data_IF_164465706262
#
_entry.id   IF_164465706262
#
_cell.length_a   1.000
_cell.length_b   1.000
_cell.length_c   1.000
_cell.angle_alpha   90.00
_cell.angle_beta   90.00
_cell.angle_gamma   90.00
#
_symmetry.space_group_name_H-M   'P 1'
#
loop_
_entity.id
_entity.type
_entity.pdbx_description
1 polymer ?
#
# COMPACT_ATOMS: atom_id res chain seq x y z
N UNK A 1 -89.17 -13.40 1.85
CA UNK A 1 -89.97 -13.78 2.99
C UNK A 1 -89.32 -12.99 4.05
N UNK A 2 -89.76 -11.65 4.69
CA UNK A 2 -90.74 -11.47 5.60
C UNK A 2 -89.96 -11.52 7.02
N UNK A 3 -89.33 -10.42 7.90
CA UNK A 3 -90.66 -9.46 8.74
C UNK A 3 -90.48 -10.79 9.60
N UNK A 4 -89.60 -9.56 11.03
CA UNK A 4 -90.74 -9.49 12.05
C UNK A 4 -91.19 -10.41 12.98
N UNK A 5 -90.80 -10.83 14.33
CA UNK A 5 -91.64 -10.07 15.18
C UNK A 5 -91.13 -11.07 16.61
N UNK A 6 -90.49 -10.13 17.74
CA UNK A 6 -91.45 -10.56 19.01
C UNK A 6 -91.39 -11.78 19.85
N UNK A 7 -91.46 -11.58 21.57
CA UNK A 7 -90.78 -11.13 22.10
C UNK A 7 -90.71 -11.43 23.70
N UNK A 8 -89.96 -10.99 24.62
CA UNK A 8 -89.75 -11.01 25.64
C UNK A 8 -90.38 -12.36 26.85
N UNK A 9 -89.73 -12.41 28.06
CA UNK A 9 -88.74 -11.97 28.49
C UNK A 9 -88.65 -12.82 29.69
N UNK A 10 -87.30 -12.80 30.45
CA UNK A 10 -87.04 -12.95 31.67
C UNK A 10 -85.76 -12.92 32.72
N UNK A 11 -85.25 -11.55 32.62
CA UNK A 11 -84.50 -11.26 34.08
C UNK A 11 -82.96 -11.58 33.55
N UNK A 12 -82.19 -10.28 33.34
CA UNK A 12 -80.97 -9.45 33.50
C UNK A 12 -80.63 -10.25 35.49
N UNK A 13 -79.18 -10.12 35.16
CA UNK A 13 -78.55 -9.46 35.48
C UNK A 13 -76.81 -9.78 34.61
N UNK A 14 -76.88 -8.86 34.27
CA UNK A 14 -75.25 -8.37 33.12
C UNK A 14 -74.85 -6.72 33.06
N UNK A 15 -73.57 -7.02 33.05
CA UNK A 15 -72.86 -5.68 33.80
C UNK A 15 -73.24 -4.38 32.53
N UNK A 16 -72.55 -3.47 33.80
CA UNK A 16 -72.17 -2.01 32.90
C UNK A 16 -71.30 -1.35 33.76
N UNK A 17 -70.20 -1.33 32.27
CA UNK A 17 -68.36 -1.57 32.07
C UNK A 17 -68.25 0.27 32.77
N UNK A 18 -67.32 -0.15 33.90
CA UNK A 18 -66.37 1.41 33.99
C UNK A 18 -64.53 1.11 33.99
N UNK A 19 -64.14 2.19 33.02
CA UNK A 19 -62.58 2.31 32.77
C UNK A 19 -62.00 1.16 32.98
N UNK A 20 -60.92 1.15 31.68
CA UNK A 20 -59.60 0.83 31.17
C UNK A 20 -58.56 1.15 32.32
N UNK A 21 -58.06 0.23 33.10
CA UNK A 21 -56.60 0.34 33.56
C UNK A 21 -55.86 -0.22 32.47
N UNK A 22 -54.62 0.74 31.66
CA UNK A 22 -53.80 0.17 30.93
C UNK A 22 -53.00 -1.01 31.69
N UNK A 23 -52.24 -1.86 30.48
CA UNK A 23 -51.69 -2.52 31.35
C UNK A 23 -49.90 -1.76 31.31
N UNK A 24 -49.49 -2.07 32.37
CA UNK A 24 -48.10 -1.42 32.90
C UNK A 24 -47.11 -1.45 31.86
N UNK A 25 -46.89 0.02 31.32
CA UNK A 25 -46.11 0.39 30.05
C UNK A 25 -44.55 0.62 31.25
N UNK A 26 -43.83 -0.57 31.24
CA UNK A 26 -42.68 -1.16 31.53
C UNK A 26 -42.14 0.45 31.48
N UNK A 27 -41.97 1.59 31.84
CA UNK A 27 -41.45 2.70 31.78
C UNK A 27 -39.66 2.25 31.87
N UNK A 28 -38.71 2.38 31.26
CA UNK A 28 -37.11 2.69 31.82
C UNK A 28 -36.90 3.67 32.06
N UNK A 29 -37.04 3.49 33.52
CA UNK A 29 -36.32 4.94 33.66
C UNK A 29 -35.62 3.90 34.88
N UNK A 30 -34.42 4.67 33.79
CA UNK A 30 -32.89 4.74 34.14
C UNK A 30 -33.01 5.50 35.04
N UNK A 31 -32.08 5.04 36.61
CA UNK A 31 -32.37 6.02 38.08
C UNK A 31 -31.57 6.89 37.52
N UNK A 32 -31.66 8.05 37.66
CA UNK A 32 -30.55 9.56 37.98
C UNK A 32 -29.02 8.66 38.28
N UNK A 33 -28.76 8.32 38.74
CA UNK A 33 -27.71 7.42 39.49
C UNK A 33 -26.74 6.50 38.33
N UNK A 34 -27.61 6.05 38.13
CA UNK A 34 -27.39 5.13 36.47
C UNK A 34 -27.17 5.61 35.10
N UNK A 35 -27.70 6.22 34.99
CA UNK A 35 -27.42 7.85 34.30
C UNK A 35 -26.00 8.38 34.55
N UNK A 36 -25.36 8.85 35.53
CA UNK A 36 -24.92 9.56 36.20
C UNK A 36 -23.38 8.63 36.27
N UNK A 37 -23.71 6.97 36.04
CA UNK A 37 -22.67 6.47 36.36
C UNK A 37 -21.91 6.01 34.73
N UNK A 38 -23.15 5.90 33.69
CA UNK A 38 -23.23 5.65 33.19
C UNK A 38 -22.01 6.71 32.00
N UNK A 39 -22.39 7.89 32.23
CA UNK A 39 -21.70 9.51 32.11
C UNK A 39 -20.39 9.74 32.17
N UNK A 40 -19.95 8.80 33.99
CA UNK A 40 -18.88 8.76 34.47
C UNK A 40 -17.84 7.92 33.82
N UNK A 41 -18.48 6.24 33.47
CA UNK A 41 -18.10 5.52 32.56
C UNK A 41 -17.13 6.07 31.26
N UNK A 42 -18.44 6.79 30.41
CA UNK A 42 -18.22 7.23 29.17
C UNK A 42 -16.84 8.35 29.04
N UNK A 43 -17.56 9.17 30.25
CA UNK A 43 -15.98 10.30 30.02
C UNK A 43 -14.74 9.48 30.78
N UNK A 44 -14.83 8.52 31.56
CA UNK A 44 -13.45 8.16 31.74
C UNK A 44 -12.87 7.72 30.54
N UNK A 45 -13.61 6.67 29.50
CA UNK A 45 -13.46 5.86 28.39
C UNK A 45 -13.01 7.28 27.66
N UNK A 46 -13.32 8.26 27.25
CA UNK A 46 -12.86 9.51 26.53
C UNK A 46 -11.89 10.34 26.79
N UNK A 47 -11.54 9.69 28.32
CA UNK A 47 -9.99 10.67 28.36
C UNK A 47 -9.37 9.49 27.93
N UNK A 48 -9.24 8.49 28.51
CA UNK A 48 -8.16 7.28 28.16
C UNK A 48 -7.98 7.20 26.49
N UNK A 49 -9.23 7.33 25.45
CA UNK A 49 -9.35 7.32 24.29
C UNK A 49 -8.60 8.58 23.47
N UNK A 50 -8.48 9.81 24.55
CA UNK A 50 -7.94 11.28 24.07
C UNK A 50 -6.47 10.71 24.66
N UNK A 51 -5.86 9.87 25.40
CA UNK A 51 -4.48 9.98 25.91
C UNK A 51 -3.93 8.77 24.38
N UNK A 52 -4.84 8.17 24.44
CA UNK A 52 -4.05 7.03 23.11
C UNK A 52 -4.42 7.86 21.72
N UNK A 53 -5.63 8.51 21.66
CA UNK A 53 -4.83 9.06 20.09
C UNK A 53 -3.60 10.27 20.54
N UNK A 54 -3.70 11.13 21.33
CA UNK A 54 -2.34 12.06 21.63
C UNK A 54 -0.89 10.97 21.58
N UNK A 55 -0.91 9.98 21.76
CA UNK A 55 -0.01 9.00 21.78
C UNK A 55 -0.14 8.04 20.22
N UNK A 56 -1.09 9.06 19.62
CA UNK A 56 -0.57 7.94 17.67
C UNK A 56 -0.49 8.86 17.51
N UNK A 57 1.06 8.17 16.43
CA UNK A 57 1.59 8.56 15.24
C UNK A 57 0.58 8.34 13.95
N UNK A 58 0.17 8.99 13.50
CA UNK A 58 -0.59 9.46 12.44
C UNK A 58 0.00 9.57 10.91
N UNK A 59 0.44 8.43 10.46
CA UNK A 59 1.05 7.67 9.18
C UNK A 59 0.48 8.05 7.71
N UNK A 60 0.81 9.12 6.77
CA UNK A 60 0.19 8.70 5.36
C UNK A 60 0.96 8.47 4.28
N UNK A 61 0.49 7.37 3.51
CA UNK A 61 1.32 7.02 2.42
C UNK A 61 0.77 7.54 1.06
N UNK A 62 1.60 8.47 0.73
CA UNK A 62 1.59 8.72 -0.38
C UNK A 62 2.47 8.82 -1.68
N UNK A 63 1.82 8.84 -3.21
CA UNK A 63 2.87 8.35 -4.11
C UNK A 63 2.12 7.83 -5.27
N UNK A 64 2.69 7.42 -6.47
CA UNK A 64 1.68 7.47 -7.96
C UNK A 64 0.86 6.33 -7.36
N UNK A 65 0.15 5.46 -8.58
CA UNK A 65 -0.26 4.26 -8.67
C UNK A 65 0.86 3.36 -8.49
N UNK A 66 0.57 2.40 -8.46
CA UNK A 66 1.54 1.32 -7.98
C UNK A 66 3.10 1.37 -7.69
N UNK A 67 3.50 2.52 -6.62
CA UNK A 67 4.85 2.99 -6.03
C UNK A 67 5.14 1.41 -5.08
N UNK A 68 4.12 1.11 -4.66
CA UNK A 68 4.45 -0.14 -3.60
C UNK A 68 3.87 0.93 -2.08
N UNK A 69 2.77 1.66 -2.10
CA UNK A 69 2.06 1.77 -0.91
C UNK A 69 1.80 0.90 -0.04
N UNK A 70 0.64 0.02 -1.16
CA UNK A 70 0.01 -0.79 -0.19
C UNK A 70 0.88 -2.26 -0.02
N UNK A 71 2.16 -2.04 -0.31
CA UNK A 71 2.92 -3.34 -0.08
C UNK A 71 3.88 -3.01 1.33
N UNK A 72 3.86 -2.15 1.17
CA UNK A 72 4.70 -0.68 2.56
C UNK A 72 3.44 -1.48 4.13
N UNK A 73 2.13 -1.25 3.81
CA UNK A 73 1.57 -2.08 4.48
C UNK A 73 1.52 -3.08 4.92
N UNK A 74 1.32 -4.24 3.92
CA UNK A 74 1.56 -5.45 3.69
C UNK A 74 2.98 -5.40 4.83
N UNK A 75 3.87 -4.88 4.71
CA UNK A 75 4.76 -5.79 5.46
C UNK A 75 4.92 -5.22 6.83
N UNK A 76 4.46 -3.61 7.20
CA UNK A 76 4.23 -3.99 8.82
C UNK A 76 2.91 -4.84 9.19
N UNK A 77 2.20 -4.98 8.81
CA UNK A 77 1.03 -5.97 9.09
C UNK A 77 1.62 -7.48 8.96
N UNK A 78 2.67 -7.88 8.31
CA UNK A 78 3.78 -9.11 8.44
C UNK A 78 4.61 -8.88 9.76
N UNK A 79 5.58 -7.59 9.62
CA UNK A 79 5.93 -7.51 11.14
C UNK A 79 5.52 -7.35 12.49
N UNK A 80 4.22 -6.83 12.36
CA UNK A 80 3.53 -6.38 14.19
C UNK A 80 2.48 -7.35 13.99
N UNK A 81 1.53 -7.72 13.29
CA UNK A 81 0.45 -8.27 13.76
C UNK A 81 0.18 -9.84 12.61
N UNK A 82 1.08 -10.04 12.02
CA UNK A 82 1.14 -11.41 10.64
C UNK A 82 -0.34 -11.25 10.20
N UNK A 83 -0.05 -12.18 8.98
CA UNK A 83 -1.94 -12.47 8.31
C UNK A 83 -2.46 -13.96 8.71
N UNK A 84 -3.54 -13.68 8.85
CA UNK A 84 -4.31 -14.88 9.78
C UNK A 84 -4.71 -15.46 8.45
N UNK A 85 -4.66 -17.12 8.82
CA UNK A 85 -5.16 -18.02 7.57
C UNK A 85 -6.41 -17.56 6.69
N UNK A 86 -7.54 -16.83 7.01
CA UNK A 86 -8.59 -16.61 6.29
C UNK A 86 -8.14 -15.42 5.39
N UNK A 87 -7.50 -14.67 5.63
CA UNK A 87 -6.46 -13.59 5.32
C UNK A 87 -5.71 -14.16 3.86
N UNK A 88 -4.96 -15.16 4.33
CA UNK A 88 -4.27 -15.68 3.60
C UNK A 88 -4.82 -16.38 2.17
N UNK A 89 -6.02 -17.12 2.87
CA UNK A 89 -6.83 -17.98 2.09
C UNK A 89 -7.52 -17.06 0.76
N UNK A 90 -8.20 -15.94 1.38
CA UNK A 90 -8.72 -14.80 0.68
C UNK A 90 -8.20 -14.01 0.07
N UNK A 91 -6.94 -14.47 -0.73
CA UNK A 91 -5.65 -14.07 -1.83
C UNK A 91 -5.36 -14.82 -2.78
N UNK A 92 -5.71 -16.18 -2.25
CA UNK A 92 -5.74 -17.19 -3.64
C UNK A 92 -6.51 -16.72 -4.37
N UNK A 93 -7.83 -15.90 -4.70
CA UNK A 93 -8.33 -15.69 -6.30
C UNK A 93 -7.67 -14.41 -6.66
N UNK A 94 -7.11 -13.19 -5.85
CA UNK A 94 -6.20 -12.21 -6.26
C UNK A 94 -5.20 -13.02 -7.35
N UNK A 95 -4.68 -14.06 -6.52
CA UNK A 95 -2.74 -14.62 -7.14
C UNK A 95 -3.66 -14.84 -8.30
N UNK A 96 -4.75 -16.01 -8.19
CA UNK A 96 -5.27 -16.67 -9.62
C UNK A 96 -5.71 -15.37 -11.10
N UNK A 97 -6.00 -14.26 -10.44
CA UNK A 97 -6.36 -13.06 -11.29
C UNK A 97 -4.68 -12.39 -11.68
N UNK A 98 -3.50 -12.24 -11.15
CA UNK A 98 -2.77 -11.86 -11.84
C UNK A 98 -2.18 -12.41 -12.30
N UNK A 99 -1.88 -14.34 -12.35
CA UNK A 99 -1.36 -15.16 -13.41
C UNK A 99 -2.27 -14.85 -14.64
N UNK A 100 -3.18 -15.39 -14.78
CA UNK A 100 -4.02 -14.76 -15.76
C UNK A 100 -3.95 -13.66 -16.50
N UNK A 101 -3.91 -12.57 -15.85
CA UNK A 101 -3.98 -11.05 -16.29
C UNK A 101 -2.72 -10.78 -16.80
N UNK A 102 -1.54 -11.47 -15.75
CA UNK A 102 -0.35 -11.50 -16.81
C UNK A 102 -0.01 -11.85 -18.02
N UNK A 103 -0.31 -13.09 -18.01
CA UNK A 103 -0.33 -14.03 -19.58
C UNK A 103 -1.56 -13.28 -20.26
N UNK A 104 -2.54 -12.98 -20.08
CA UNK A 104 -3.53 -12.20 -20.90
C UNK A 104 -2.62 -11.22 -21.55
N UNK A 105 -2.23 -10.08 -20.74
CA UNK A 105 -1.37 -9.17 -21.22
C UNK A 105 -0.14 -9.12 -22.22
N UNK A 106 0.73 -10.20 -21.67
CA UNK A 106 1.98 -10.95 -22.72
C UNK A 106 1.50 -11.36 -24.04
N UNK A 107 0.19 -12.55 -24.12
CA UNK A 107 -0.14 -12.98 -25.29
C UNK A 107 -0.85 -11.24 -26.30
N UNK A 108 -1.22 -10.80 -25.34
CA UNK A 108 -2.49 -9.44 -26.44
C UNK A 108 -0.66 -8.52 -27.19
N UNK A 109 0.35 -8.68 -26.62
CA UNK A 109 1.24 -7.52 -26.59
C UNK A 109 2.12 -8.57 -27.40
N UNK A 110 2.39 -9.68 -28.05
CA UNK A 110 2.92 -10.15 -28.99
C UNK A 110 2.30 -9.63 -30.29
N UNK A 111 1.47 -9.32 -30.48
CA UNK A 111 0.80 -8.31 -32.29
C UNK A 111 1.09 -6.96 -32.13
N UNK A 112 0.98 -6.32 -30.79
CA UNK A 112 0.92 -4.94 -30.77
C UNK A 112 2.20 -4.01 -30.78
N UNK A 113 3.11 -5.17 -30.31
CA UNK A 113 4.75 -4.60 -29.78
C UNK A 113 4.99 -4.34 -31.71
N UNK A 114 6.22 -3.36 -31.29
CA UNK A 114 7.03 -3.24 -32.84
C UNK A 114 8.46 -3.40 -32.83
N UNK A 115 8.88 -4.55 -33.73
CA UNK A 115 8.40 -4.91 -34.35
C UNK A 115 7.41 -6.05 -33.62
N UNK A 116 6.53 -6.82 -33.98
CA UNK A 116 5.71 -7.88 -33.40
C UNK A 116 6.57 -8.95 -33.29
N UNK A 117 6.31 -9.87 -32.24
CA UNK A 117 7.28 -11.05 -32.00
C UNK A 117 5.52 -12.30 -32.18
N UNK A 118 6.16 -13.52 -32.72
CA UNK A 118 5.70 -14.55 -32.58
C UNK A 118 5.33 -15.69 -31.59
N UNK A 119 4.79 -16.50 -31.79
CA UNK A 119 4.99 -17.73 -30.73
C UNK A 119 5.94 -18.32 -31.36
N UNK A 120 6.91 -19.34 -30.50
CA UNK A 120 8.42 -20.08 -31.32
C UNK A 120 7.54 -21.34 -31.42
N UNK A 121 6.15 -21.63 -31.01
CA UNK A 121 5.72 -23.37 -31.33
C UNK A 121 3.75 -23.16 -31.78
N UNK A 122 3.94 -23.15 -33.01
CA UNK A 122 2.66 -23.18 -33.27
C UNK A 122 1.11 -23.83 -32.75
N UNK A 123 1.94 -25.34 -32.24
CA UNK A 123 0.90 -25.69 -30.86
C UNK A 123 0.35 -25.17 -30.33
N UNK A 124 1.34 -23.81 -29.85
CA UNK A 124 0.65 -22.87 -28.62
C UNK A 124 -0.27 -22.19 -29.12
N UNK A 125 -0.67 -21.76 -30.70
CA UNK A 125 -1.74 -20.92 -30.63
C UNK A 125 -3.12 -21.58 -30.19
N UNK A 126 -3.47 -22.48 -29.76
CA UNK A 126 -4.90 -23.16 -29.50
C UNK A 126 -4.93 -22.12 -28.26
N UNK A 127 -3.83 -22.65 -27.17
CA UNK A 127 -3.47 -22.56 -26.05
C UNK A 127 -3.68 -20.98 -25.57
N UNK A 128 -2.93 -20.17 -26.84
CA UNK A 128 -2.95 -18.49 -26.56
C UNK A 128 -4.52 -18.03 -26.49
N UNK A 129 -5.14 -18.91 -27.19
CA UNK A 129 -6.64 -18.22 -27.76
C UNK A 129 -7.52 -18.61 -26.40
N UNK A 130 -7.40 -19.81 -25.88
CA UNK A 130 -7.98 -20.20 -24.98
C UNK A 130 -7.70 -19.07 -23.62
N UNK A 131 -6.50 -18.88 -23.72
CA UNK A 131 -5.98 -17.83 -22.23
C UNK A 131 -7.23 -16.65 -22.76
N UNK A 132 -6.66 -16.14 -24.13
CA UNK A 132 -7.42 -15.02 -24.30
C UNK A 132 -8.81 -14.62 -24.23
N UNK A 133 -9.58 -15.69 -24.95
CA UNK A 133 -11.25 -15.98 -24.71
C UNK A 133 -11.52 -16.44 -23.50
N UNK A 134 -11.46 -17.49 -23.32
CA UNK A 134 -12.11 -18.98 -22.40
C UNK A 134 -11.84 -17.85 -21.00
N UNK A 135 -10.43 -17.81 -20.60
CA UNK A 135 -10.19 -17.76 -19.50
C UNK A 135 -10.36 -16.27 -19.02
N UNK A 136 -11.00 -15.14 -19.62
CA UNK A 136 -11.20 -13.82 -19.31
C UNK A 136 -12.49 -13.65 -18.88
N UNK A 137 -13.53 -15.10 -18.84
CA UNK A 137 -14.26 -14.98 -18.53
C UNK A 137 -14.86 -14.41 -17.04
N UNK A 138 -15.64 -13.79 -16.30
CA UNK A 138 -15.91 -13.18 -15.35
C UNK A 138 -15.57 -14.27 -14.06
N UNK A 139 -17.02 -15.47 -14.35
CA UNK A 139 -16.73 -17.04 -13.54
C UNK A 139 -16.10 -17.86 -13.98
N UNK A 140 -14.74 -17.50 -14.11
CA UNK A 140 -13.67 -18.32 -14.42
C UNK A 140 -13.18 -19.21 -13.31
N UNK A 141 -13.24 -20.39 -12.86
CA UNK A 141 -13.02 -21.25 -12.35
C UNK A 141 -12.00 -21.91 -12.04
N UNK A 142 -10.72 -21.36 -12.87
CA UNK A 142 -9.33 -21.92 -13.03
C UNK A 142 -9.32 -23.29 -12.80
N UNK A 143 -9.94 -24.39 -14.17
CA UNK A 143 -9.46 -25.87 -14.01
C UNK A 143 -7.93 -25.92 -14.00
N UNK A 144 -7.68 -27.04 -13.90
CA UNK A 144 -6.39 -27.61 -13.96
C UNK A 144 -5.42 -27.00 -15.47
N UNK A 145 -6.25 -27.33 -16.45
CA UNK A 145 -5.60 -27.30 -17.66
C UNK A 145 -5.29 -25.65 -18.02
N UNK A 146 -5.89 -24.66 -17.47
CA UNK A 146 -5.49 -23.35 -17.30
C UNK A 146 -4.02 -23.23 -16.67
N UNK A 147 -3.85 -23.58 -15.76
CA UNK A 147 -2.41 -23.82 -15.41
C UNK A 147 -1.44 -24.52 -16.18
N UNK A 148 -1.57 -25.64 -16.81
CA UNK A 148 -0.75 -26.25 -18.04
C UNK A 148 -0.80 -25.57 -19.11
N UNK A 149 -1.56 -25.01 -19.50
CA UNK A 149 -1.46 -23.78 -20.62
C UNK A 149 -0.50 -22.82 -20.55
N UNK A 150 -0.97 -21.86 -18.77
CA UNK A 150 -0.18 -21.17 -18.22
C UNK A 150 1.59 -21.42 -18.75
N UNK A 151 1.71 -22.54 -18.22
CA UNK A 151 3.22 -23.55 -18.22
C UNK A 151 3.47 -23.43 -19.15
N UNK A 152 2.82 -24.20 -19.93
CA UNK A 152 3.24 -24.52 -21.78
C UNK A 152 4.05 -23.30 -21.95
N UNK A 153 2.75 -22.21 -22.04
CA UNK A 153 3.11 -20.69 -22.92
C UNK A 153 4.37 -20.25 -22.67
N UNK A 154 4.48 -19.49 -20.97
CA UNK A 154 5.68 -19.34 -19.98
C UNK A 154 6.98 -19.65 -20.53
N UNK A 155 6.85 -20.68 -20.89
CA UNK A 155 8.12 -21.17 -21.44
C UNK A 155 8.17 -21.21 -22.54
N UNK A 156 7.39 -20.90 -23.92
CA UNK A 156 7.59 -20.48 -25.26
C UNK A 156 8.43 -19.34 -25.19
N UNK A 157 9.78 -19.53 -26.17
CA UNK A 157 10.25 -18.50 -26.74
C UNK A 157 9.63 -16.98 -27.04
N UNK A 158 9.02 -16.90 -27.88
CA UNK A 158 7.88 -15.59 -28.22
C UNK A 158 7.39 -15.07 -26.94
N UNK A 159 6.90 -16.23 -26.43
CA UNK A 159 6.30 -15.33 -24.61
C UNK A 159 7.21 -14.81 -23.79
N UNK A 160 8.46 -15.65 -23.71
CA UNK A 160 9.83 -15.13 -22.95
C UNK A 160 9.96 -13.64 -23.65
N UNK A 161 10.58 -13.61 -25.31
CA UNK A 161 11.03 -12.23 -25.79
C UNK A 161 9.80 -11.41 -25.52
N UNK A 162 8.94 -11.67 -25.54
CA UNK A 162 7.73 -10.46 -25.32
C UNK A 162 7.75 -10.05 -24.23
N UNK A 163 7.88 -11.00 -22.93
CA UNK A 163 8.13 -10.45 -21.55
C UNK A 163 9.48 -9.56 -21.98
N UNK A 164 10.14 -9.92 -22.08
CA UNK A 164 11.56 -9.03 -22.14
C UNK A 164 11.28 -7.42 -22.49
N UNK A 165 10.27 -7.02 -23.46
CA UNK A 165 9.85 -5.93 -23.93
C UNK A 165 8.82 -5.68 -23.18
N UNK A 166 8.34 -5.77 -21.93
CA UNK A 166 7.18 -5.54 -21.22
C UNK A 166 7.23 -4.19 -20.91
N UNK A 167 8.22 -3.20 -21.06
CA UNK A 167 8.15 -2.00 -20.95
C UNK A 167 7.49 -1.35 -21.79
N UNK A 168 7.22 -1.89 -22.99
CA UNK A 168 6.55 -1.57 -24.23
C UNK A 168 4.59 -1.29 -24.32
N UNK A 169 4.14 -2.07 -22.95
CA UNK A 169 2.88 -2.27 -22.81
C UNK A 169 2.86 -2.10 -21.24
N UNK A 170 1.88 -2.18 -20.81
CA UNK A 170 1.26 -2.71 -19.48
C UNK A 170 1.20 -3.88 -19.05
N UNK A 171 1.86 -4.18 -17.67
CA UNK A 171 2.66 -4.97 -17.35
C UNK A 171 2.87 -5.37 -15.60
N UNK A 172 1.66 -6.13 -14.65
CA UNK A 172 2.47 -5.73 -13.49
C UNK A 172 3.48 -6.65 -13.30
N UNK A 173 4.22 -5.75 -12.02
CA UNK A 173 6.03 -6.37 -11.43
C UNK A 173 6.21 -7.66 -11.01
N UNK A 174 4.94 -7.97 -10.79
CA UNK A 174 4.93 -9.63 -10.23
C UNK A 174 4.94 -10.93 -11.14
N UNK A 175 4.55 -10.66 -12.15
CA UNK A 175 4.20 -11.23 -13.57
C UNK A 175 5.01 -12.57 -13.43
N UNK A 176 6.53 -12.47 -13.99
CA UNK A 176 7.39 -13.18 -13.52
C UNK A 176 7.84 -13.86 -12.11
N UNK A 177 7.26 -13.68 -10.94
CA UNK A 177 7.19 -14.15 -9.97
C UNK A 177 6.17 -15.38 -10.08
N UNK A 178 4.76 -14.72 -10.12
CA UNK A 178 3.60 -15.80 -10.12
C UNK A 178 3.95 -16.70 -11.34
N UNK A 179 4.67 -15.93 -12.52
CA UNK A 179 4.22 -17.48 -14.00
C UNK A 179 5.11 -18.46 -13.69
N UNK A 180 6.47 -18.40 -12.92
CA UNK A 180 7.29 -18.95 -12.76
C UNK A 180 6.65 -20.20 -11.58
N UNK A 181 6.49 -19.88 -10.79
CA UNK A 181 5.79 -20.70 -9.66
C UNK A 181 3.97 -21.38 -9.92
N UNK A 182 3.76 -21.11 -11.70
CA UNK A 182 2.43 -21.45 -11.37
C UNK A 182 2.05 -22.98 -10.98
N UNK A 183 3.22 -24.08 -11.17
CA UNK A 183 3.00 -25.15 -10.61
C UNK A 183 2.80 -25.47 -9.02
N UNK A 184 3.19 -24.32 -8.12
CA UNK A 184 2.96 -24.54 -6.77
C UNK A 184 1.52 -24.38 -6.52
N UNK A 185 1.15 -22.74 -7.34
CA UNK A 185 -0.15 -22.31 -7.26
C UNK A 185 -1.08 -22.91 -7.51
N UNK A 186 -0.72 -23.62 -8.86
CA UNK A 186 -1.77 -24.70 -9.42
C UNK A 186 -2.53 -26.35 -7.94
N UNK A 187 -1.79 -26.04 -7.12
CA UNK A 187 -1.60 -27.28 -5.63
C UNK A 187 -3.19 -27.22 -5.33
N UNK A 188 -3.92 -28.69 -4.80
CA UNK A 188 -5.11 -28.06 -4.33
C UNK A 188 -4.98 -27.55 -2.85
N UNK A 189 -3.97 -28.02 -2.20
CA UNK A 189 -3.46 -27.62 -0.93
C UNK A 189 -2.46 -26.57 -1.13
N UNK A 190 -2.77 -25.25 -1.77
CA UNK A 190 -2.01 -24.48 -2.15
C UNK A 190 -2.39 -23.25 -0.95
N UNK A 191 -1.26 -22.98 0.23
CA UNK A 191 -1.21 -21.66 0.51
C UNK A 191 -0.56 -20.32 0.21
N UNK A 192 -1.16 -19.13 0.34
CA UNK A 192 -0.15 -18.47 -0.23
C UNK A 192 0.78 -18.40 1.39
N UNK A 193 2.14 -17.89 0.78
CA UNK A 193 3.58 -17.62 1.38
C UNK A 193 3.13 -15.68 1.71
N UNK A 194 3.47 -15.13 3.36
CA UNK A 194 3.56 -14.11 3.15
C UNK A 194 4.01 -13.34 1.63
N UNK A 195 5.20 -13.59 1.52
CA UNK A 195 6.13 -13.33 -0.48
C UNK A 195 4.58 -13.29 -0.95
N UNK A 196 4.18 -13.99 -1.16
CA UNK A 196 3.06 -14.10 -2.58
C UNK A 196 1.60 -13.40 -1.90
N UNK A 197 1.53 -13.28 -0.80
CA UNK A 197 0.85 -12.10 -0.20
C UNK A 197 1.39 -10.16 -0.50
N UNK A 198 2.46 -10.28 -0.35
CA UNK A 198 3.14 -8.93 -0.61
C UNK A 198 3.20 -8.73 -2.33
N UNK A 199 3.81 -10.13 -3.52
CA UNK A 199 3.65 -9.17 -4.31
C UNK A 199 2.35 -9.52 -5.33
N UNK A 200 1.34 -9.62 -4.94
CA UNK A 200 -0.29 -9.90 -5.50
C UNK A 200 -0.76 -8.32 -5.39
N UNK A 201 -0.67 -8.16 -6.35
CA UNK A 201 -1.42 -7.00 -6.90
C UNK A 201 -2.95 -6.73 -6.65
N UNK A 202 -3.31 -5.54 -6.18
CA UNK A 202 -4.63 -5.38 -5.85
C UNK A 202 -4.68 -3.50 -5.96
N UNK A 203 -5.52 -3.34 -7.06
CA UNK A 203 -5.54 -1.93 -6.99
C UNK A 203 -6.01 -1.14 -6.21
N UNK A 204 -5.76 -0.44 -5.06
CA UNK A 204 -6.07 -0.14 -3.77
C UNK A 204 -7.36 0.85 -4.73
N UNK A 205 -8.25 1.22 -4.04
CA UNK A 205 -9.31 2.50 -4.30
C UNK A 205 -10.09 3.06 -3.65
N UNK A 206 -9.90 4.14 -2.77
CA UNK A 206 -10.61 4.39 -1.55
C UNK A 206 -9.47 4.64 -0.46
N UNK A 207 -9.24 4.60 0.79
CA UNK A 207 -8.54 4.91 1.67
C UNK A 207 -8.71 3.36 2.82
N UNK A 208 -7.28 3.00 3.17
CA UNK A 208 -7.40 2.07 3.91
C UNK A 208 -6.57 2.57 5.04
N UNK A 209 -7.17 1.86 6.73
CA UNK A 209 -6.77 2.45 7.97
C UNK A 209 -6.18 1.05 8.57
N UNK A 210 -4.93 1.32 8.86
CA UNK A 210 -4.53 0.05 9.62
C UNK A 210 -3.84 0.50 10.82
N UNK A 211 -3.89 0.26 12.11
CA UNK A 211 -3.62 0.36 13.18
C UNK A 211 -2.55 -0.56 13.70
N UNK A 212 -1.02 -0.34 14.13
CA UNK A 212 -0.19 -1.20 14.76
C UNK A 212 0.77 -0.63 16.12
N UNK A 213 0.75 -1.58 16.74
CA UNK A 213 1.94 -0.99 18.70
C UNK A 213 3.48 -1.42 18.13
N UNK A 214 3.94 -0.85 18.06
CA UNK A 214 5.57 -1.40 18.56
C UNK A 214 6.27 -0.37 19.73
N UNK A 215 6.40 -1.33 20.43
CA UNK A 215 7.50 -0.69 21.42
C UNK A 215 6.92 0.03 22.15
N UNK A 216 5.53 -0.22 22.40
CA UNK A 216 4.17 0.49 22.93
C UNK A 216 3.84 1.74 22.56
N UNK A 217 4.76 2.21 21.26
CA UNK A 217 4.14 3.06 20.39
C UNK A 217 2.97 2.65 19.67
N UNK A 218 2.20 3.41 19.76
CA UNK A 218 0.92 3.17 18.16
C UNK A 218 0.93 4.01 17.25
N UNK A 219 0.75 3.98 15.97
CA UNK A 219 0.99 4.28 14.52
C UNK A 219 -0.34 3.98 13.89
N UNK A 220 -0.44 4.70 13.46
CA UNK A 220 -2.15 4.60 12.89
C UNK A 220 -1.57 5.21 11.30
N UNK A 221 -1.50 4.19 10.36
CA UNK A 221 -1.54 4.49 9.09
C UNK A 221 -2.15 4.26 8.01
N UNK A 222 -2.35 5.44 7.07
CA UNK A 222 -3.29 5.21 6.02
C UNK A 222 -2.68 5.35 4.67
N UNK A 223 -3.32 4.22 3.66
CA UNK A 223 -3.02 3.46 2.48
C UNK A 223 -4.21 4.02 1.67
N UNK A 224 -3.66 5.26 0.71
CA UNK A 224 -4.49 5.64 -0.42
C UNK A 224 -4.63 5.26 -0.98
N UNK A 225 -4.88 5.24 -2.50
CA UNK A 225 -5.19 5.22 -3.52
C UNK A 225 -4.18 6.12 -4.51
N UNK A 226 -3.33 6.00 -5.13
CA UNK A 226 -2.52 6.60 -5.90
C UNK A 226 -2.65 7.11 -7.62
N UNK A 227 -3.53 5.96 -7.79
CA UNK A 227 -4.01 6.47 -9.63
C UNK A 227 -4.74 7.91 -9.25
N UNK A 228 -4.20 8.54 -10.46
CA UNK A 228 -4.91 10.24 -10.63
C UNK A 228 -6.38 10.46 -9.85
N UNK A 229 -7.24 8.96 -10.35
CA UNK A 229 -8.57 9.11 -10.15
C UNK A 229 -9.16 9.47 -8.39
N UNK A 230 -7.95 8.45 -7.71
CA UNK A 230 -8.34 8.52 -6.54
C UNK A 230 -7.55 9.95 -5.55
N UNK A 231 -6.44 10.78 -6.24
CA UNK A 231 -5.99 11.96 -5.10
C UNK A 231 -6.67 12.86 -4.75
N UNK A 232 -8.17 13.12 -5.47
CA UNK A 232 -9.11 14.07 -4.61
C UNK A 232 -9.83 13.65 -3.56
N UNK A 233 -9.01 12.66 -2.88
CA UNK A 233 -9.39 11.14 -1.56
C UNK A 233 -8.78 12.07 -0.39
N UNK A 234 -7.34 12.35 -0.86
CA UNK A 234 -6.13 12.61 -0.37
C UNK A 234 -6.16 13.76 1.02
N UNK A 235 -7.20 14.75 0.72
CA UNK A 235 -7.55 15.53 1.77
C UNK A 235 -8.28 14.98 2.52
N UNK A 236 -9.45 14.17 2.74
CA UNK A 236 -9.67 13.37 4.32
C UNK A 236 -8.97 13.11 5.00
N UNK A 237 -7.56 12.85 4.28
CA UNK A 237 -6.31 12.07 5.64
C UNK A 237 -5.63 12.98 5.91
N UNK A 238 -5.77 14.21 5.44
CA UNK A 238 -4.35 15.21 5.78
C UNK A 238 -4.59 16.14 7.33
N UNK A 239 -5.64 15.71 7.66
CA UNK A 239 -5.61 16.19 9.38
C UNK A 239 -5.09 15.56 10.45
N UNK A 240 -4.03 16.28 10.71
CA UNK A 240 -3.40 15.69 12.04
C UNK A 240 -2.11 14.65 11.75
N UNK A 241 -1.47 14.86 10.67
CA UNK A 241 -0.52 13.85 10.00
C UNK A 241 0.49 14.45 10.61
N UNK A 242 1.55 13.02 11.12
CA UNK A 242 2.62 13.02 11.93
C UNK A 242 3.74 13.19 10.88
N UNK A 243 3.63 12.35 10.14
CA UNK A 243 4.48 12.33 8.97
C UNK A 243 3.70 11.88 7.54
N UNK A 244 4.30 12.21 6.67
CA UNK A 244 4.31 11.40 5.06
C UNK A 244 5.31 10.53 4.69
N UNK A 245 4.57 9.31 4.40
CA UNK A 245 5.54 8.38 3.57
C UNK A 245 5.66 8.96 2.39
N UNK A 246 6.18 9.45 0.73
CA UNK A 246 6.04 9.39 -0.37
C UNK A 246 6.40 7.96 -1.06
N UNK A 247 6.27 7.66 -1.26
CA UNK A 247 6.80 6.21 -2.36
C UNK A 247 6.72 6.35 -3.38
N UNK A 248 8.00 6.14 -4.12
CA UNK A 248 8.08 6.57 -5.60
C UNK A 248 8.77 4.88 -5.96
N UNK A 249 8.45 4.57 -7.04
CA UNK A 249 8.73 3.06 -8.00
C UNK A 249 9.97 3.56 -8.86
N UNK A 250 11.47 3.57 -8.26
CA UNK A 250 12.78 3.77 -9.07
C UNK A 250 12.78 3.16 -10.48
N UNK A 251 12.10 1.80 -10.50
CA UNK A 251 12.06 1.17 -11.80
C UNK A 251 10.95 1.69 -12.68
N UNK A 252 10.62 2.91 -12.64
CA UNK A 252 9.18 3.58 -13.33
C UNK A 252 10.32 4.03 -14.24
N UNK A 253 11.44 4.25 -14.15
CA UNK A 253 12.15 5.30 -15.14
C UNK A 253 11.75 5.02 -16.64
N UNK A 254 11.80 3.98 -17.51
CA UNK A 254 11.73 3.45 -18.68
C UNK A 254 10.21 3.01 -19.01
N UNK A 255 9.06 3.20 -18.16
CA UNK A 255 7.60 2.73 -17.73
C UNK A 255 7.08 4.00 -18.37
N UNK A 256 5.30 4.41 -18.59
CA UNK A 256 4.57 5.05 -19.08
C UNK A 256 3.22 5.04 -17.91
N UNK A 257 2.12 5.57 -17.82
CA UNK A 257 1.46 5.45 -16.89
C UNK A 257 0.15 4.39 -17.46
N UNK A 258 -0.36 3.84 -16.38
CA UNK A 258 -1.56 3.33 -16.90
C UNK A 258 -3.11 4.56 -17.67
N UNK A 259 -3.15 4.94 -16.98
CA UNK A 259 -3.82 6.26 -17.22
C UNK A 259 -3.28 6.66 -18.18
N UNK A 260 -2.06 7.19 -18.97
CA UNK A 260 -1.60 8.13 -20.06
C UNK A 260 -0.50 7.52 -20.52
N UNK A 261 -0.46 6.69 -21.54
CA UNK A 261 0.40 6.25 -22.25
C UNK A 261 1.83 6.90 -22.87
N UNK A 262 1.64 8.54 -22.42
CA UNK A 262 2.70 9.73 -22.92
C UNK A 262 3.77 9.96 -21.59
N UNK A 263 3.23 9.43 -20.39
CA UNK A 263 3.69 10.31 -19.24
C UNK A 263 4.75 9.17 -18.78
N UNK A 264 5.79 9.60 -18.62
CA UNK A 264 6.70 8.67 -18.15
C UNK A 264 6.28 8.31 -16.86
N UNK A 265 6.16 7.53 -15.87
CA UNK A 265 5.94 6.46 -14.60
C UNK A 265 6.65 7.81 -13.65
N UNK A 266 7.56 7.37 -13.63
CA UNK A 266 9.09 8.74 -12.50
C UNK A 266 8.57 9.68 -12.44
N UNK A 267 8.80 10.65 -13.62
CA UNK A 267 9.18 12.13 -14.19
C UNK A 267 6.99 12.22 -13.45
N UNK A 268 6.13 11.36 -13.53
CA UNK A 268 4.95 11.75 -13.13
C UNK A 268 4.91 11.90 -11.52
N UNK A 269 5.95 10.62 -10.71
CA UNK A 269 6.15 11.20 -9.35
C UNK A 269 7.48 11.77 -8.78
N UNK A 270 8.12 12.47 -9.64
CA UNK A 270 8.62 13.82 -9.48
C UNK A 270 7.49 14.78 -9.03
N UNK A 271 6.91 15.49 -10.25
CA UNK A 271 5.45 16.26 -10.57
C UNK A 271 4.79 15.84 -9.37
N UNK A 272 4.37 14.88 -8.94
CA UNK A 272 3.49 15.09 -7.67
C UNK A 272 4.46 14.94 -6.57
N UNK A 273 5.43 14.44 -6.29
CA UNK A 273 6.17 15.29 -4.91
C UNK A 273 6.21 16.52 -4.92
N UNK A 274 6.60 17.03 -5.78
CA UNK A 274 6.66 18.58 -6.16
C UNK A 274 5.19 19.20 -5.48
N UNK A 275 4.27 18.98 -6.46
CA UNK A 275 2.80 19.27 -5.74
C UNK A 275 2.65 18.98 -4.18
N UNK A 276 3.02 17.96 -3.27
CA UNK A 276 2.99 17.75 -2.34
C UNK A 276 3.94 18.06 -1.34
N UNK A 277 5.38 18.63 -1.17
CA UNK A 277 6.09 19.30 -1.05
C UNK A 277 6.09 21.09 -0.96
N UNK A 278 5.68 21.20 -2.26
CA UNK A 278 4.40 22.58 -1.86
C UNK A 278 3.27 22.91 -1.67
N UNK A 279 2.91 22.01 -1.14
CA UNK A 279 1.12 22.29 -0.78
C UNK A 279 1.09 22.99 0.23
N UNK A 280 0.37 24.25 0.71
CA UNK A 280 0.20 25.23 1.37
C UNK A 280 -0.20 24.34 2.88
N UNK A 281 -0.78 23.32 3.15
CA UNK A 281 -1.13 22.18 4.03
C UNK A 281 -0.41 21.21 4.65
N UNK A 282 0.85 21.08 3.99
CA UNK A 282 1.80 20.39 4.41
C UNK A 282 3.45 20.64 4.83
N UNK A 283 3.38 22.49 4.51
CA UNK A 283 4.04 23.04 4.50
C UNK A 283 5.16 23.33 6.21
N UNK A 284 4.68 22.53 7.03
CA UNK A 284 5.19 22.09 8.16
C UNK A 284 5.30 20.25 8.50
N UNK A 285 4.89 19.67 7.70
CA UNK A 285 5.36 18.17 7.75
C UNK A 285 6.46 17.61 6.95
N UNK A 286 7.22 16.85 7.41
CA UNK A 286 8.50 16.20 6.95
C UNK A 286 7.98 14.89 6.16
N UNK A 287 8.91 14.80 5.24
CA UNK A 287 8.29 13.48 4.37
C UNK A 287 9.64 12.35 4.50
N UNK A 288 8.90 11.65 4.83
CA UNK A 288 10.10 10.19 4.36
C UNK A 288 9.90 9.83 3.03
N UNK A 289 10.99 10.05 2.39
CA UNK A 289 11.40 9.29 0.84
C UNK A 289 11.63 8.35 0.57
N UNK A 290 10.41 7.13 0.57
CA UNK A 290 10.63 6.18 -0.12
C UNK A 290 11.24 5.55 -1.78
N UNK A 291 12.45 5.45 -1.79
CA UNK A 291 13.21 5.01 -3.40
C UNK A 291 12.55 3.76 -3.96
N UNK A 292 11.54 3.36 -3.55
CA UNK A 292 10.86 1.77 -4.08
C UNK A 292 11.79 1.28 -4.54
N UNK A 293 11.70 0.06 -4.98
CA UNK A 293 11.60 -1.04 -6.14
C UNK A 293 13.66 -1.22 -6.58
N UNK A 294 14.31 -1.08 -5.43
CA UNK A 294 15.36 -0.95 -6.11
C UNK A 294 16.01 -2.30 -6.60
N UNK A 295 15.58 -3.35 -6.41
CA UNK A 295 15.38 -4.71 -6.70
C UNK A 295 15.38 -4.79 -8.63
N UNK A 296 14.14 -4.28 -8.75
CA UNK A 296 14.19 -4.16 -9.93
C UNK A 296 14.41 -2.98 -10.90
N UNK A 297 14.73 -2.32 -9.87
CA UNK A 297 15.69 -0.87 -10.62
C UNK A 297 17.34 -1.47 -11.40
N UNK A 298 17.87 -2.09 -9.99
CA UNK A 298 19.20 -3.16 -10.58
C UNK A 298 19.23 -4.04 -11.75
N UNK A 299 17.79 -4.88 -11.52
CA UNK A 299 17.63 -5.78 -12.60
C UNK A 299 17.61 -4.91 -13.99
N UNK A 300 17.06 -3.80 -14.24
CA UNK A 300 16.58 -3.13 -15.25
C UNK A 300 18.14 -2.78 -16.01
N UNK A 301 19.03 -2.34 -14.62
CA UNK A 301 20.18 -1.26 -15.39
C UNK A 301 21.04 -2.57 -15.63
N UNK A 302 21.18 -3.29 -14.90
CA UNK A 302 22.00 -5.03 -15.40
C UNK A 302 21.57 -5.44 -16.08
N UNK A 303 20.17 -5.15 -16.78
CA UNK A 303 20.13 -6.22 -18.08
C UNK A 303 19.98 -4.88 -19.90
N UNK A 304 20.95 -3.85 -19.12
CA UNK A 304 21.53 -2.40 -20.26
C UNK A 304 20.51 -1.46 -20.32
N UNK A 305 19.31 -2.04 -19.84
CA UNK A 305 18.32 -0.81 -19.95
C UNK A 305 18.74 0.50 -19.41
N UNK A 306 19.11 1.72 -20.71
CA UNK A 306 19.72 2.92 -20.01
C UNK A 306 18.69 4.09 -19.70
N UNK A 307 19.60 4.94 -18.45
CA UNK A 307 18.30 5.84 -17.86
C UNK A 307 18.24 7.22 -18.91
N UNK A 308 19.88 7.54 -19.29
CA UNK A 308 19.82 8.82 -20.22
C UNK A 308 18.66 9.20 -20.66
N UNK A 309 18.06 7.94 -21.58
CA UNK A 309 17.08 7.91 -22.68
C UNK A 309 15.45 8.37 -22.48
N UNK A 310 15.98 7.98 -21.18
CA UNK A 310 14.34 8.93 -20.39
C UNK A 310 14.84 10.15 -19.96
N UNK A 311 15.98 10.31 -19.33
CA UNK A 311 16.37 11.42 -18.17
C UNK A 311 17.72 11.93 -18.76
N UNK A 312 17.93 12.48 -19.94
CA UNK A 312 19.24 12.85 -20.78
C UNK A 312 20.39 13.74 -19.46
N UNK A 313 19.61 14.34 -18.18
CA UNK A 313 20.80 14.80 -17.44
C UNK A 313 21.36 13.75 -16.50
N UNK A 314 20.67 12.04 -16.93
CA UNK A 314 21.97 11.50 -16.21
C UNK A 314 23.39 11.21 -17.01
N UNK A 315 23.58 11.45 -18.31
CA UNK A 315 24.42 10.83 -19.24
C UNK A 315 25.56 11.59 -18.68
N UNK A 316 25.24 13.20 -17.85
CA UNK A 316 26.34 14.05 -17.60
C UNK A 316 26.22 14.08 -15.84
N UNK A 317 25.86 13.04 -14.81
CA UNK A 317 25.35 12.98 -13.72
C UNK A 317 26.59 12.20 -13.06
N UNK A 318 27.54 12.79 -11.89
CA UNK A 318 28.33 11.89 -11.56
C UNK A 318 28.38 11.84 -9.71
N UNK A 319 28.31 11.00 -9.37
CA UNK A 319 27.85 10.48 -7.87
C UNK A 319 29.06 10.44 -7.25
N UNK A 320 29.08 10.87 -6.21
CA UNK A 320 30.44 11.73 -5.03
C UNK A 320 30.84 10.48 -4.62
N UNK A 321 32.06 10.56 -4.41
CA UNK A 321 32.98 9.29 -3.73
C UNK A 321 32.85 9.07 -2.70
N UNK A 322 32.05 10.19 -1.50
CA UNK A 322 31.82 9.67 -0.07
C UNK A 322 30.54 8.87 -0.21
N UNK A 323 29.96 8.98 -1.55
CA UNK A 323 28.16 8.01 -1.62
C UNK A 323 28.59 6.60 -2.31
N UNK A 324 30.04 6.52 -3.29
CA UNK A 324 30.37 5.28 -3.95
C UNK A 324 30.97 4.25 -2.45
N UNK A 325 31.28 4.95 -1.86
CA UNK A 325 32.07 5.02 -0.41
C UNK A 325 31.21 3.86 0.27
N UNK A 326 30.27 4.52 0.57
CA UNK A 326 28.98 4.07 1.08
C UNK A 326 27.78 2.82 0.81
N UNK A 327 28.20 2.32 -0.76
CA UNK A 327 27.39 1.65 -1.44
C UNK A 327 27.64 0.56 -0.60
N UNK A 328 26.27 -0.55 -1.30
CA UNK A 328 26.67 -2.31 -0.38
C UNK A 328 27.87 -3.09 -1.42
N UNK A 329 28.50 -3.45 -0.45
CA UNK A 329 29.51 -4.54 -0.90
C UNK A 329 29.19 -5.19 -1.99
N UNK A 330 29.79 -5.00 -3.21
CA UNK A 330 29.35 -5.88 -4.63
C UNK A 330 28.49 -4.89 -5.02
N UNK A 331 27.50 -4.07 -4.66
CA UNK A 331 26.61 -2.97 -5.43
C UNK A 331 27.56 -2.64 -7.10
N UNK A 332 26.89 -2.92 -8.42
CA UNK A 332 26.99 -2.83 -9.68
C UNK A 332 27.44 -0.78 -9.66
N UNK A 333 28.33 -0.63 -10.28
CA UNK A 333 28.68 0.95 -9.99
C UNK A 333 26.99 1.79 -10.67
N UNK A 334 26.90 1.28 -11.82
CA UNK A 334 26.26 1.53 -12.56
C UNK A 334 24.61 1.90 -11.87
N UNK A 335 24.56 0.83 -10.97
CA UNK A 335 22.98 0.78 -10.37
C UNK A 335 23.05 1.80 -9.41
N UNK A 336 24.08 1.87 -8.13
CA UNK A 336 24.88 2.87 -7.48
C UNK A 336 24.15 4.22 -7.75
N UNK A 337 24.79 4.12 -9.20
CA UNK A 337 24.61 6.19 -10.09
C UNK A 337 23.38 6.04 -10.27
N UNK A 338 23.09 5.08 -10.60
CA UNK A 338 21.37 5.02 -10.95
C UNK A 338 20.23 5.55 -9.57
N UNK A 339 20.69 5.01 -8.74
CA UNK A 339 19.55 4.86 -7.44
C UNK A 339 19.96 6.32 -6.88
N UNK A 340 20.84 6.79 -6.79
CA UNK A 340 21.68 8.15 -6.67
C UNK A 340 21.13 9.48 -7.40
N UNK A 341 21.54 9.19 -8.84
CA UNK A 341 20.83 10.32 -9.50
C UNK A 341 19.12 10.44 -9.49
N UNK A 342 18.69 9.07 -9.03
CA UNK A 342 16.99 9.56 -9.02
C UNK A 342 16.74 10.16 -7.63
N UNK A 343 17.29 9.80 -6.42
CA UNK A 343 17.44 10.14 -5.47
C UNK A 343 17.82 11.77 -5.15
N UNK A 344 18.70 12.24 -6.06
CA UNK A 344 18.91 13.90 -6.13
C UNK A 344 18.35 14.21 -7.15
N UNK A 345 17.23 13.96 -8.00
CA UNK A 345 16.28 14.27 -8.92
C UNK A 345 14.79 14.91 -7.87
N UNK A 346 15.09 13.99 -6.72
CA UNK A 346 13.47 14.75 -5.82
C UNK A 346 14.27 15.39 -4.56
N UNK A 347 15.87 15.17 -3.97
CA UNK A 347 16.26 15.98 -3.05
C UNK A 347 16.70 17.47 -3.64
N UNK A 348 16.27 17.66 -5.42
CA UNK A 348 16.68 18.69 -5.59
C UNK A 348 15.31 20.11 -5.86
N UNK A 349 14.16 19.11 -5.93
CA UNK A 349 12.76 19.15 -5.31
C UNK A 349 12.58 20.34 -3.89
N UNK A 350 13.02 19.58 -2.91
CA UNK A 350 13.09 19.34 -1.33
C UNK A 350 14.20 20.66 -0.93
N UNK A 351 15.05 20.79 -1.88
CA UNK A 351 16.12 21.70 -1.77
C UNK A 351 16.27 22.77 -2.18
N UNK A 352 15.16 22.91 -3.35
CA UNK A 352 15.08 24.52 -4.20
C UNK A 352 14.27 25.35 -3.01
N UNK A 353 13.41 25.11 -2.11
CA UNK A 353 13.01 26.39 -1.27
C UNK A 353 13.82 26.11 -0.18
N UNK A 354 14.35 27.07 -0.20
CA UNK A 354 15.02 27.46 1.50
C UNK A 354 14.31 27.15 2.85
N UNK A 355 13.49 26.36 2.53
CA UNK A 355 12.11 26.11 3.46
C UNK A 355 13.01 25.52 4.68
N UNK A 356 13.76 26.05 6.11
CA UNK A 356 13.70 25.29 7.08
C UNK A 356 12.83 24.41 7.77
N UNK A 357 11.92 24.76 7.70
CA UNK A 357 10.82 24.26 8.32
C UNK A 357 10.49 22.53 8.68
N UNK A 358 10.32 22.27 7.45
CA UNK A 358 10.23 20.86 7.30
C UNK A 358 11.74 19.97 5.98
N UNK A 359 11.54 18.55 6.25
CA UNK A 359 12.98 18.04 5.93
C UNK A 359 12.43 16.92 5.33
N UNK A 360 13.31 16.35 4.01
CA UNK A 360 13.06 15.37 3.17
C UNK A 360 14.06 14.41 4.16
N UNK A 361 14.02 12.99 3.73
CA UNK A 361 14.57 11.77 4.69
C UNK A 361 14.31 10.87 3.57
N UNK A 362 15.45 10.72 2.60
CA UNK A 362 15.71 9.58 1.59
C UNK A 362 15.72 8.20 1.91
N UNK A 363 15.42 7.24 1.52
CA UNK A 363 15.59 5.79 1.51
C UNK A 363 15.53 4.73 0.65
N UNK A 364 16.52 4.46 0.57
CA UNK A 364 16.31 3.42 -0.90
C UNK A 364 15.39 1.94 0.00
N UNK A 365 14.85 1.74 -0.71
CA UNK A 365 13.92 0.14 -0.05
C UNK A 365 13.15 -0.43 -1.13
N UNK A 366 13.05 -1.92 -0.40
CA UNK A 366 12.49 -2.66 -1.28
C UNK A 366 11.55 -3.65 -0.14
N UNK A 367 10.38 -3.15 -1.11
CA UNK A 367 9.09 -3.04 -0.40
C UNK A 367 8.74 -4.29 -0.37
N UNK A 368 9.24 -5.23 -1.04
CA UNK A 368 8.67 -6.89 -1.20
C UNK A 368 9.89 -7.92 -0.50
N UNK A 369 10.96 -6.87 0.35
CA UNK A 369 12.15 -7.10 1.11
C UNK A 369 11.86 -7.17 2.54
N UNK A 370 11.16 -8.24 2.99
CA UNK A 370 11.05 -7.71 4.42
C UNK A 370 12.39 -7.69 5.12
N UNK A 371 13.55 -8.05 4.63
CA UNK A 371 14.96 -7.91 5.68
C UNK A 371 15.42 -6.44 5.11
N UNK A 372 14.89 -5.34 4.01
CA UNK A 372 15.53 -4.30 3.57
C UNK A 372 14.37 -3.39 4.18
N UNK A 373 13.47 -3.85 3.91
CA UNK A 373 12.20 -2.63 5.23
C UNK A 373 12.65 -2.98 6.43
N UNK A 374 13.35 -4.23 6.98
CA UNK A 374 14.02 -4.02 8.13
C UNK A 374 15.19 -3.53 8.63
N UNK A 375 16.02 -2.69 7.24
CA UNK A 375 16.56 -2.44 7.36
C UNK A 375 17.53 -1.62 6.17
N UNK A 376 16.68 -0.45 5.84
CA UNK A 376 17.01 0.81 4.98
C UNK A 376 18.61 0.89 4.90
N UNK A 377 19.21 0.70 3.69
CA UNK A 377 20.24 0.98 4.10
C UNK A 377 20.79 1.92 4.79
N UNK A 378 22.06 1.64 5.64
CA UNK A 378 22.18 2.69 6.76
C UNK A 378 23.08 3.62 6.30
N UNK A 379 21.55 4.52 6.27
CA UNK A 379 22.68 6.21 5.85
C UNK A 379 22.98 6.60 6.94
N UNK A 380 24.37 6.92 7.20
CA UNK A 380 25.38 7.47 8.33
C UNK A 380 24.99 8.66 8.12
N UNK A 381 23.83 9.42 7.49
CA UNK A 381 23.68 10.75 7.88
C UNK A 381 22.84 11.31 8.74
N UNK A 382 22.23 10.06 9.89
CA UNK A 382 21.83 10.51 10.76
C UNK A 382 23.29 10.88 12.29
N UNK A 383 23.38 11.89 12.54
CA UNK A 383 24.21 12.06 13.53
C UNK A 383 23.93 11.50 14.50
N UNK A 384 25.34 9.87 14.94
CA UNK A 384 25.26 9.59 15.83
C UNK A 384 24.83 9.80 17.62
N UNK A 385 23.92 9.55 18.20
CA UNK A 385 23.32 9.86 19.28
C UNK A 385 24.21 9.22 20.43
N UNK A 386 25.40 10.07 20.50
CA UNK A 386 26.70 9.56 21.52
C UNK A 386 26.53 11.00 22.59
N UNK A 387 26.01 11.96 22.59
CA UNK A 387 25.68 13.01 23.29
C UNK A 387 24.11 13.50 24.09
N UNK A 388 23.33 12.32 23.92
CA UNK A 388 22.05 12.65 24.73
C UNK A 388 22.40 12.06 26.29
N UNK A 389 21.87 12.75 27.20
CA UNK A 389 22.13 11.82 28.37
C UNK A 389 20.93 10.47 28.68
N UNK A 390 21.03 9.60 28.99
CA UNK A 390 20.26 8.42 29.60
C UNK A 390 18.70 9.25 30.07
N UNK A 391 18.79 10.38 30.34
CA UNK A 391 17.82 10.58 31.61
C UNK A 391 16.14 10.67 30.95
N UNK A 392 15.93 10.42 29.49
CA UNK A 392 15.15 11.08 28.31
C UNK A 392 13.77 9.91 28.37
N UNK A 393 13.18 9.32 29.07
CA UNK A 393 11.84 8.05 28.95
C UNK A 393 10.80 10.02 28.57
N UNK A 394 11.02 9.79 27.16
CA UNK A 394 9.90 10.67 26.59
C UNK A 394 8.57 9.97 26.69
N UNK A 395 7.79 10.55 27.45
CA UNK A 395 6.45 10.77 27.53
C UNK A 395 5.95 11.73 26.56
N UNK A 396 5.96 12.21 25.28
CA UNK A 396 5.74 13.49 24.19
C UNK A 396 4.33 12.90 24.17
N UNK A 397 3.25 13.89 24.68
CA UNK A 397 2.19 14.83 24.34
C UNK A 397 2.14 15.25 22.86
N UNK A 398 1.83 15.25 22.26
CA UNK A 398 1.75 15.68 20.63
C UNK A 398 0.51 16.86 21.23
N UNK A 399 0.83 18.13 21.80
CA UNK A 399 -0.23 19.10 21.68
C UNK A 399 -0.23 20.51 21.35
N UNK A 400 1.30 20.42 20.99
CA UNK A 400 1.79 22.16 19.82
C UNK A 400 2.20 21.26 18.50
N UNK A 401 1.34 22.13 17.67
CA UNK A 401 1.39 22.29 16.39
C UNK A 401 2.43 22.83 15.05
N UNK A 402 3.89 21.93 15.83
CA UNK A 402 5.07 21.76 15.17
C UNK A 402 5.66 21.05 15.95
N UNK A 403 5.77 20.05 15.29
CA UNK A 403 6.76 18.66 16.32
C UNK A 403 8.29 19.41 15.27
N UNK A 404 8.85 19.86 16.44
CA UNK A 404 10.31 20.23 16.41
C UNK A 404 11.53 19.54 15.57
N UNK A 405 12.24 19.99 14.99
CA UNK A 405 13.33 19.07 14.39
C UNK A 405 13.65 17.76 15.14
N UNK A 406 14.04 17.85 16.11
CA UNK A 406 14.20 16.82 17.66
C UNK A 406 13.44 15.80 17.57
N UNK A 407 12.06 16.38 17.86
CA UNK A 407 10.96 14.87 17.93
C UNK A 407 10.81 14.42 16.55
N UNK A 408 11.26 15.07 15.46
CA UNK A 408 10.81 14.36 14.30
C UNK A 408 11.89 13.54 14.03
N UNK A 409 13.53 13.58 14.15
CA UNK A 409 14.59 13.02 14.23
C UNK A 409 14.04 11.40 15.31
N UNK A 410 13.76 11.86 16.38
CA UNK A 410 13.17 10.19 17.14
C UNK A 410 11.88 9.67 16.34
N UNK A 411 10.97 10.59 15.50
CA UNK A 411 9.88 9.88 15.04
C UNK A 411 10.44 9.31 14.12
N UNK A 412 10.98 9.55 13.13
CA UNK A 412 12.05 9.41 12.16
C UNK A 412 12.82 8.04 12.08
N UNK A 413 13.71 8.43 13.03
CA UNK A 413 14.25 6.89 14.07
C UNK A 413 13.52 6.23 14.56
N UNK A 414 12.29 6.39 15.16
CA UNK A 414 11.46 5.04 15.51
C UNK A 414 10.94 4.68 13.96
N UNK A 415 10.27 5.23 13.02
CA UNK A 415 10.27 4.96 11.90
C UNK A 415 10.87 4.22 10.83
N UNK A 416 12.48 4.82 10.88
CA UNK A 416 12.69 4.12 10.02
C UNK A 416 14.04 2.78 10.50
N UNK A 417 14.21 2.97 12.23
CA UNK A 417 14.67 2.26 13.16
C UNK A 417 14.51 0.94 14.05
N UNK A 418 12.78 1.29 13.99
CA UNK A 418 12.01 0.34 15.07
C UNK A 418 10.56 -0.06 14.04
N UNK A 419 9.80 0.68 13.48
CA UNK A 419 8.86 0.31 12.55
C UNK A 419 9.54 -0.31 11.47
N UNK A 420 10.79 0.07 10.70
CA UNK A 420 10.91 -1.25 9.98
C UNK A 420 11.79 -2.12 10.29
N UNK A 421 12.89 -2.10 11.08
CA UNK A 421 13.90 -3.24 12.12
C UNK A 421 12.90 -3.65 13.00
N UNK A 422 12.79 -5.09 13.07
CA UNK A 422 12.36 -5.59 14.47
C UNK A 422 13.85 -5.29 15.45
N UNK A 423 13.64 -5.28 16.69
CA UNK A 423 14.58 -5.54 17.71
C UNK A 423 14.85 -7.43 17.34
N UNK A 424 15.45 -7.66 17.05
CA UNK A 424 15.92 -9.60 17.54
C UNK A 424 16.62 -9.24 19.08
N UNK A 425 16.49 -10.37 19.63
CA UNK A 425 16.73 -10.19 21.09
C UNK A 425 18.08 -9.87 22.25
#
# INVERSE_FOLDING_TARGET
>A
MTNYSFENDNRTTNGIVKKKKRPHFWSCISSKSDEEKQRKQINAKLKQDEKVDKATHRLLLLGSGESGKSTVVKQMKILHNSFTQQEKLNKILDIKHNIRDSLTSILRALDTINPPVSLEHSENQERATYILTTAHQLDFDYPPEFFDYVETLWRDGGVQECFQRSNEYQLIDSAKYFLDRVNEIKRPKYMPSDQDILRCRVVTSGIYETIFTVEHVCFHMFDVGGQRAERRKWIQCLDDVTAIIFVTACSGFNLVLIEDEKQNQLRESLELFKNIWNNRWLKTISVILFLNKQDLLAEKIKAGRRLEEYFPEFEHYVISHVELEKSEPNEHTEVTRAKYFIRDEFLRISTAVGNTRHSCYPHFTCAVDTENIRRPASDNSIPRISSIPETSRILLSPSDSAINSRDFFAIEELIVKKLLIPMNE
#
